data_IF_758988613240
#
_entry.id   IF_758988613240
#
_cell.length_a   1.000
_cell.length_b   1.000
_cell.length_c   1.000
_cell.angle_alpha   90.00
_cell.angle_beta   90.00
_cell.angle_gamma   90.00
#
_symmetry.space_group_name_H-M   'P 1'
#
loop_
_entity.id
_entity.type
_entity.pdbx_description
1 polymer ?
#
# COMPACT_ATOMS: atom_id res chain seq x y z
N UNK A 1 16.98 -1.27 -12.98
CA UNK A 1 15.80 -1.20 -12.29
C UNK A 1 16.16 -2.54 -11.52
N UNK A 2 15.60 -2.18 -10.58
CA UNK A 2 15.83 -3.39 -9.40
C UNK A 2 13.90 -3.96 -9.32
N UNK A 3 13.53 -4.60 -10.06
CA UNK A 3 12.21 -5.01 -10.19
C UNK A 3 11.68 -5.50 -8.97
N UNK A 4 10.64 -4.81 -8.55
CA UNK A 4 10.40 -4.51 -7.36
C UNK A 4 9.28 -6.06 -7.02
N UNK A 5 8.76 -6.48 -6.04
CA UNK A 5 8.53 -8.00 -5.20
C UNK A 5 6.66 -7.85 -5.67
N UNK A 6 6.78 -9.20 -6.86
CA UNK A 6 5.07 -8.90 -7.50
C UNK A 6 4.81 -9.56 -6.43
N UNK A 7 3.39 -8.65 -5.74
CA UNK A 7 2.16 -9.96 -5.12
C UNK A 7 0.99 -10.28 -6.05
N UNK A 8 0.75 -9.75 -6.76
CA UNK A 8 -0.24 -9.59 -8.04
C UNK A 8 0.49 -9.43 -9.22
N UNK A 9 -0.04 -10.46 -10.63
CA UNK A 9 0.35 -10.42 -11.56
C UNK A 9 -0.84 -11.19 -12.56
N UNK A 10 -2.33 -10.32 -12.38
CA UNK A 10 -3.44 -10.96 -13.20
C UNK A 10 -3.45 -10.05 -14.61
N UNK A 11 -4.07 -10.59 -15.89
CA UNK A 11 -4.30 -9.58 -16.79
C UNK A 11 -4.34 -8.35 -16.91
N UNK A 12 -5.60 -7.76 -15.89
CA UNK A 12 -6.05 -6.52 -16.17
C UNK A 12 -5.10 -5.55 -14.48
N UNK A 13 -4.59 -5.99 -13.99
CA UNK A 13 -4.24 -6.00 -12.17
C UNK A 13 -2.16 -6.34 -12.18
N UNK A 14 -2.02 -5.35 -11.63
CA UNK A 14 -0.61 -5.78 -11.60
C UNK A 14 -0.27 -4.72 -9.88
N UNK A 15 -0.05 -5.70 -9.32
CA UNK A 15 0.36 -4.70 -8.25
C UNK A 15 2.35 -5.46 -7.31
N UNK A 16 3.06 -4.58 -6.96
CA UNK A 16 3.94 -4.94 -6.75
C UNK A 16 4.82 -3.85 -5.43
N UNK A 17 5.19 -4.76 -4.73
CA UNK A 17 5.56 -4.03 -3.67
C UNK A 17 7.15 -3.48 -4.39
N UNK A 18 7.55 -1.98 -4.96
CA UNK A 18 8.75 -1.47 -4.80
C UNK A 18 9.48 -0.89 -4.33
N UNK A 19 9.24 -0.79 -2.86
CA UNK A 19 10.60 -0.23 -2.16
C UNK A 19 9.54 -0.76 -0.75
N UNK A 20 10.74 -1.03 0.18
CA UNK A 20 10.27 -1.14 2.00
C UNK A 20 11.60 -0.54 2.30
N UNK A 21 11.38 0.57 2.78
CA UNK A 21 12.11 2.12 3.28
C UNK A 21 12.41 2.22 4.92
N UNK A 22 13.22 1.51 5.77
CA UNK A 22 13.32 1.49 7.17
C UNK A 22 13.87 3.33 7.71
N UNK A 23 12.77 3.59 8.38
CA UNK A 23 13.25 5.08 9.51
C UNK A 23 13.31 4.50 10.85
N UNK A 24 14.09 5.39 11.68
CA UNK A 24 13.80 5.35 13.23
C UNK A 24 12.38 5.39 13.57
N UNK A 25 11.84 6.34 12.76
CA UNK A 25 10.28 6.19 13.49
C UNK A 25 9.45 4.79 13.18
N UNK A 26 9.46 4.52 11.59
CA UNK A 26 8.64 3.47 11.41
C UNK A 26 9.26 2.82 9.90
N UNK A 27 8.83 2.21 8.97
CA UNK A 27 8.61 2.15 7.54
C UNK A 27 7.73 2.17 6.78
N UNK A 28 7.93 2.68 5.89
CA UNK A 28 7.99 3.02 4.02
C UNK A 28 7.56 2.52 3.78
N UNK A 29 6.52 1.67 3.05
CA UNK A 29 5.87 0.31 2.18
C UNK A 29 5.83 1.25 1.30
N UNK A 30 6.44 1.08 -0.39
CA UNK A 30 5.87 1.66 -1.52
C UNK A 30 5.45 0.55 -2.59
N UNK A 31 4.15 0.97 -3.11
CA UNK A 31 3.78 0.25 -3.99
C UNK A 31 3.83 0.50 -5.57
N UNK A 32 3.94 -0.47 -6.57
CA UNK A 32 3.20 -0.09 -7.94
C UNK A 32 1.57 -1.00 -8.04
N UNK A 33 1.21 0.10 -8.70
CA UNK A 33 -0.30 -0.20 -8.84
C UNK A 33 -0.79 0.05 -10.48
N UNK A 34 -0.53 -1.00 -11.46
CA UNK A 34 -1.07 -0.99 -13.04
C UNK A 34 -2.22 -1.62 -12.83
N UNK A 35 -3.58 -0.66 -13.68
CA UNK A 35 -4.51 -1.27 -13.58
C UNK A 35 -4.99 -1.46 -15.35
N UNK A 36 -5.59 -2.13 -16.25
CA UNK A 36 -5.79 -2.06 -17.27
C UNK A 36 -7.22 -2.13 -17.90
N UNK A 37 -8.00 -1.76 -19.11
CA UNK A 37 -9.29 -2.05 -19.18
C UNK A 37 -10.32 -1.75 -18.38
N UNK A 38 -11.38 -2.40 -18.12
CA UNK A 38 -12.73 -1.88 -17.70
C UNK A 38 -12.43 -1.86 -15.81
N UNK A 39 -11.45 -2.66 -15.46
CA UNK A 39 -10.96 -2.49 -13.77
C UNK A 39 -10.05 -1.16 -14.05
N UNK A 40 -9.47 -0.38 -15.24
CA UNK A 40 -8.67 0.94 -14.69
C UNK A 40 -10.07 1.99 -14.33
N UNK A 41 -11.20 2.00 -15.01
CA UNK A 41 -12.41 2.96 -14.81
C UNK A 41 -12.85 2.49 -13.79
N UNK A 42 -13.29 1.94 -13.16
CA UNK A 42 -13.61 1.41 -11.59
C UNK A 42 -12.97 2.05 -10.70
N UNK A 43 -10.94 2.10 -11.10
CA UNK A 43 -10.32 2.35 -10.19
C UNK A 43 -10.31 3.96 -10.57
N UNK A 44 -9.99 4.32 -11.61
CA UNK A 44 -10.80 6.21 -11.83
C UNK A 44 -12.18 6.13 -10.94
N UNK A 45 -13.34 5.80 -10.75
CA UNK A 45 -14.59 6.32 -10.22
C UNK A 45 -13.97 6.13 -8.62
N UNK A 46 -13.51 4.33 -8.00
CA UNK A 46 -13.07 4.83 -6.42
C UNK A 46 -12.33 5.68 -6.26
N UNK A 47 -11.60 6.47 -6.76
CA UNK A 47 -10.09 7.24 -6.34
C UNK A 47 -11.10 8.62 -6.74
N UNK A 48 -11.83 8.97 -7.41
CA UNK A 48 -12.49 10.32 -7.52
C UNK A 48 -12.77 11.20 -6.27
N UNK A 49 -12.28 12.29 -6.10
CA UNK A 49 -12.37 13.60 -5.48
C UNK A 49 -14.46 13.23 -5.39
N UNK A 50 -14.38 13.59 -3.78
CA UNK A 50 -16.26 13.51 -3.02
C UNK A 50 -16.63 15.27 -3.34
N UNK A 51 -16.50 15.47 -4.91
CA UNK A 51 -16.73 16.86 -4.73
C UNK A 51 -18.27 17.15 -4.84
N UNK A 52 -18.79 16.56 -5.52
CA UNK A 52 -20.35 16.50 -5.49
C UNK A 52 -21.41 15.91 -4.26
N UNK A 53 -21.77 16.89 -3.12
CA UNK A 53 -22.47 16.33 -2.37
C UNK A 53 -24.02 15.69 -2.41
N UNK A 54 -24.22 15.72 -3.77
CA UNK A 54 -25.29 15.28 -4.56
C UNK A 54 -25.32 13.60 -5.23
N UNK A 55 -24.07 13.31 -5.07
CA UNK A 55 -23.38 11.91 -5.86
C UNK A 55 -23.55 10.47 -4.23
N UNK A 56 -24.61 10.09 -4.75
CA UNK A 56 -24.54 9.15 -3.28
C UNK A 56 -23.86 8.08 -3.84
N UNK A 57 -23.48 7.90 -4.64
CA UNK A 57 -22.68 6.97 -5.18
C UNK A 57 -20.60 7.56 -5.00
N UNK A 58 -20.66 8.42 -4.24
CA UNK A 58 -19.48 8.97 -4.01
C UNK A 58 -19.18 8.20 -2.44
N UNK A 59 -18.24 7.16 -2.94
CA UNK A 59 -17.71 6.68 -1.60
C UNK A 59 -16.07 6.57 -2.54
N UNK A 60 -15.00 6.89 -1.11
CA UNK A 60 -13.60 6.72 -1.60
C UNK A 60 -13.19 5.76 -0.76
N UNK A 61 -12.33 4.54 -2.14
CA UNK A 61 -11.77 3.87 -1.52
C UNK A 61 -10.89 3.75 -2.58
N UNK A 62 -9.52 2.86 -1.72
CA UNK A 62 -8.25 2.63 -1.89
C UNK A 62 -7.84 1.78 -1.94
N UNK A 63 -6.67 0.84 -2.37
CA UNK A 63 -5.70 -0.32 -1.78
C UNK A 63 -5.73 0.27 -0.20
N UNK A 64 -5.93 -1.19 0.33
CA UNK A 64 -6.27 -1.30 1.59
C UNK A 64 -4.96 -2.22 1.91
N UNK A 65 -4.13 -1.85 2.68
CA UNK A 65 -2.51 -2.69 3.55
C UNK A 65 -3.19 -2.84 4.64
N UNK A 66 -3.29 -4.10 4.90
CA UNK A 66 -2.77 -4.33 6.40
C UNK A 66 -1.87 -5.17 6.91
N UNK A 67 -1.41 -4.83 8.09
CA UNK A 67 0.40 -5.17 8.39
C UNK A 67 -0.11 -6.58 9.56
N UNK A 68 0.84 -7.71 9.64
CA UNK A 68 0.80 -8.04 11.15
C UNK A 68 1.91 -8.48 10.71
N UNK A 69 2.67 -7.89 12.17
CA UNK A 69 3.76 -8.32 12.74
C UNK A 69 3.99 -8.48 13.82
N UNK A 70 4.37 -8.47 14.35
CA UNK A 70 4.82 -9.76 16.04
C UNK A 70 3.72 -9.61 16.48
N UNK A 71 2.83 -9.01 17.24
CA UNK A 71 1.82 -8.90 17.92
C UNK A 71 1.03 -8.06 17.64
N UNK A 72 1.33 -6.87 16.67
CA UNK A 72 0.83 -5.76 16.22
C UNK A 72 0.24 -6.22 14.76
N UNK A 73 -1.34 -5.52 14.66
CA UNK A 73 -2.49 -5.74 14.04
C UNK A 73 -3.07 -4.46 13.21
N UNK A 74 -2.85 -4.07 12.15
CA UNK A 74 -3.15 -2.82 11.69
C UNK A 74 -3.28 -2.54 10.42
N UNK A 75 -4.40 -1.89 9.71
CA UNK A 75 -4.51 -1.06 9.00
C UNK A 75 -3.26 0.06 8.46
N UNK A 76 -2.64 -0.37 7.50
CA UNK A 76 -1.91 1.00 6.89
C UNK A 76 -2.45 2.33 6.49
N UNK A 77 -1.75 3.72 6.51
CA UNK A 77 -2.80 4.91 6.50
C UNK A 77 -2.15 5.06 4.85
N UNK A 78 -2.84 5.15 3.78
CA UNK A 78 -2.28 5.31 2.55
C UNK A 78 -1.46 7.15 2.65
N UNK A 79 -0.40 7.27 2.27
CA UNK A 79 -0.20 8.32 2.07
C UNK A 79 -0.26 9.08 0.40
N UNK A 80 -1.13 10.12 0.33
CA UNK A 80 -1.25 10.90 -0.86
C UNK A 80 -1.03 9.91 -2.02
N UNK A 81 -2.14 9.24 -2.41
CA UNK A 81 -2.72 8.73 -3.83
C UNK A 81 -2.20 9.67 -4.80
N UNK A 82 -1.51 9.96 -5.40
CA UNK A 82 -1.58 11.03 -6.57
C UNK A 82 -1.16 9.72 -7.78
N UNK A 83 -2.54 9.96 -8.51
CA UNK A 83 -2.35 8.59 -9.95
C UNK A 83 -1.22 9.39 -10.98
N UNK A 84 -0.45 8.74 -11.48
CA UNK A 84 0.58 9.33 -12.32
C UNK A 84 -0.10 9.52 -14.02
N UNK A 85 -0.95 9.38 -14.21
CA UNK A 85 -1.96 9.54 -15.19
C UNK A 85 -2.94 10.63 -14.68
N UNK A 86 -3.25 11.65 -14.89
CA UNK A 86 -4.35 13.07 -14.83
C UNK A 86 -5.59 12.09 -15.05
N UNK A 87 -6.73 12.70 -14.42
CA UNK A 87 -8.08 12.61 -14.25
C UNK A 87 -8.78 12.03 -15.81
N UNK A 88 -8.32 12.69 -16.87
CA UNK A 88 -8.88 13.00 -18.29
C UNK A 88 -8.37 11.59 -18.81
N UNK A 89 -8.96 10.47 -19.11
CA UNK A 89 -8.02 9.03 -19.90
C UNK A 89 -8.84 7.82 -19.82
N UNK A 90 -8.99 7.50 -21.23
CA UNK A 90 -9.59 6.37 -21.53
C UNK A 90 -8.22 5.54 -22.16
N UNK A 91 -7.52 4.81 -20.72
CA UNK A 91 -6.06 4.46 -20.85
C UNK A 91 -6.06 3.27 -19.45
N UNK A 92 -4.23 3.01 -19.44
CA UNK A 92 -4.64 2.33 -17.97
C UNK A 92 -4.11 3.34 -16.56
N UNK A 93 -4.43 2.65 -16.12
CA UNK A 93 -4.45 3.60 -14.77
C UNK A 93 -3.44 2.99 -13.50
N UNK A 94 -2.47 4.21 -13.20
CA UNK A 94 -0.96 3.85 -12.86
C UNK A 94 -0.99 4.97 -11.74
N UNK A 95 -0.87 3.96 -10.04
CA UNK A 95 -0.06 5.04 -8.98
C UNK A 95 0.66 4.34 -8.40
N UNK A 96 1.61 4.67 -7.27
CA UNK A 96 2.41 4.48 -6.81
C UNK A 96 2.37 4.45 -5.14
N UNK A 97 1.02 4.24 -4.44
CA UNK A 97 0.86 4.28 -3.59
C UNK A 97 1.66 3.88 -2.27
N UNK A 98 1.32 4.66 -1.07
CA UNK A 98 2.56 4.68 -0.13
C UNK A 98 2.10 4.16 1.27
N UNK A 99 2.46 3.85 2.05
CA UNK A 99 1.67 3.30 3.16
C UNK A 99 2.91 3.39 4.22
N UNK A 100 2.88 3.94 5.38
CA UNK A 100 3.36 4.58 6.65
C UNK A 100 3.21 3.19 7.85
N UNK A 101 3.72 2.52 8.10
CA UNK A 101 4.08 1.37 9.45
C UNK A 101 4.49 2.23 10.19
N UNK A 102 3.61 2.78 11.69
CA UNK A 102 4.58 3.44 13.08
C UNK A 102 5.69 2.99 13.76
N UNK A 103 6.03 1.36 13.34
CA UNK A 103 7.39 0.40 14.00
C UNK A 103 7.74 -0.28 12.62
N UNK A 104 9.32 -0.28 13.53
CA UNK A 104 10.00 -1.53 12.58
C UNK A 104 9.62 -3.03 13.40
N UNK A 105 8.93 -3.83 12.40
CA UNK A 105 8.87 -5.41 13.03
C UNK A 105 10.20 -5.76 14.27
N UNK A 106 10.32 -6.34 15.49
CA UNK A 106 10.96 -6.39 15.79
C UNK A 106 11.50 -8.22 15.79
N UNK A 107 11.17 -9.07 15.40
CA UNK A 107 10.98 -10.24 14.46
C UNK A 107 11.69 -10.03 13.13
N UNK A 108 12.20 -8.82 12.43
CA UNK A 108 12.35 -8.47 11.42
C UNK A 108 11.71 -8.62 10.36
N UNK A 109 10.60 -9.27 10.64
CA UNK A 109 9.61 -9.77 9.54
C UNK A 109 8.39 -9.05 9.39
N UNK A 110 7.26 -9.17 8.68
CA UNK A 110 5.64 -8.93 8.74
C UNK A 110 5.36 -9.85 7.39
N UNK A 111 4.22 -9.51 8.02
CA UNK A 111 3.02 -9.85 6.74
C UNK A 111 2.43 -9.31 6.24
N UNK A 112 2.03 -8.69 4.87
CA UNK A 112 1.37 -7.69 4.16
C UNK A 112 0.12 -8.58 3.44
N UNK A 113 -1.31 -7.77 3.84
CA UNK A 113 -1.98 -8.26 3.29
C UNK A 113 -2.87 -6.92 2.61
N UNK A 114 -2.60 -7.36 0.97
CA UNK A 114 -3.00 -6.26 -0.07
C UNK A 114 -4.69 -6.89 -0.32
N UNK A 115 -5.77 -5.64 -0.34
CA UNK A 115 -6.78 -5.89 -0.86
C UNK A 115 -7.15 -5.07 -1.31
N UNK A 116 -8.37 -5.24 -2.92
CA UNK A 116 -9.35 -3.65 -3.19
C UNK A 116 -10.38 -4.46 -3.77
N UNK A 117 -11.45 -4.64 -2.92
CA UNK A 117 -12.48 -5.60 -3.66
C UNK A 117 -13.81 -4.72 -4.48
N UNK A 118 -13.48 -3.44 -4.59
CA UNK A 118 -14.78 -2.71 -5.46
C UNK A 118 -13.76 -2.58 -7.09
N UNK A 119 -12.22 -2.65 -7.23
CA UNK A 119 -11.10 -3.24 -8.39
C UNK A 119 -11.21 -4.90 -9.20
N UNK A 120 -11.45 -5.78 -7.93
CA UNK A 120 -11.54 -7.04 -7.89
C UNK A 120 -10.72 -7.45 -7.69
N UNK A 121 -9.42 -6.90 -6.42
CA UNK A 121 -7.89 -7.04 -5.82
C UNK A 121 -8.74 -8.06 -5.10
N UNK A 122 -9.16 -9.47 -4.68
CA UNK A 122 -9.02 -10.02 -3.64
C UNK A 122 -8.15 -10.06 -2.20
N UNK A 123 -7.75 -10.31 -1.35
CA UNK A 123 -7.10 -10.08 -0.24
C UNK A 123 -5.29 -11.07 -0.99
N UNK A 124 -4.69 -10.74 -0.51
CA UNK A 124 -3.99 -11.46 -0.98
C UNK A 124 -2.22 -10.77 0.09
N UNK A 125 -1.64 -11.97 0.49
CA UNK A 125 -0.68 -12.25 2.04
C UNK A 125 0.60 -12.02 0.90
N UNK A 126 1.72 -11.63 1.49
CA UNK A 126 2.47 -11.72 1.48
C UNK A 126 3.52 -11.27 2.26
N UNK A 127 5.03 -12.33 2.47
CA UNK A 127 5.72 -12.32 3.91
C UNK A 127 7.02 -11.81 3.76
N UNK A 128 7.16 -10.42 4.12
CA UNK A 128 8.37 -9.90 3.91
C UNK A 128 9.38 -9.90 5.30
N UNK A 129 10.88 -10.46 4.66
CA UNK A 129 11.60 -10.20 5.41
C UNK A 129 12.91 -9.31 4.83
N UNK A 130 12.75 -8.49 6.18
CA UNK A 130 13.40 -7.29 6.66
C UNK A 130 14.58 -7.28 7.48
N UNK A 131 15.49 -7.83 8.19
CA UNK A 131 16.35 -8.16 8.91
C UNK A 131 16.03 -7.73 10.35
N UNK A 132 17.21 -7.63 11.33
CA UNK A 132 16.88 -6.59 12.63
C UNK A 132 16.65 -5.20 12.15
N UNK A 133 16.26 -4.57 12.91
CA UNK A 133 16.57 -2.96 12.52
C UNK A 133 17.99 -2.02 12.67
N UNK A 134 17.88 -1.61 11.56
CA UNK A 134 18.83 -1.09 11.26
C UNK A 134 19.34 0.48 12.38
N UNK A 135 18.37 0.32 12.87
CA UNK A 135 18.35 1.70 14.15
C UNK A 135 18.57 0.98 15.54
N UNK A 136 19.62 1.66 16.29
CA UNK A 136 19.95 1.09 17.45
C UNK A 136 18.52 1.24 18.18
N UNK A 137 18.13 0.35 19.10
CA UNK A 137 16.91 0.03 20.31
C UNK A 137 17.51 0.88 20.94
N UNK A 138 17.11 2.44 21.76
CA UNK A 138 18.06 3.18 22.64
C UNK A 138 16.86 2.14 23.88
N UNK A 139 17.54 1.24 24.47
CA UNK A 139 16.84 0.72 25.59
C UNK A 139 17.54 2.55 25.91
N UNK A 140 16.53 2.39 27.00
CA UNK A 140 16.57 3.55 28.35
C UNK A 140 17.04 3.38 29.17
N UNK A 141 17.90 3.96 29.42
CA UNK A 141 19.08 4.41 30.62
C UNK A 141 18.28 3.47 31.90
N UNK A 142 18.66 2.60 32.51
CA UNK A 142 19.23 1.86 33.70
C UNK A 142 19.36 2.96 34.56
N UNK A 143 17.86 3.77 34.97
CA UNK A 143 18.47 4.72 36.08
C UNK A 143 18.79 4.25 37.35
N UNK A 144 19.68 4.40 37.56
CA UNK A 144 20.42 4.02 38.93
C UNK A 144 20.14 4.83 40.60
#
# INVERSE_FOLDING_TARGET
MHAGMPIVAEKDLTLELSAATAFASGLLLRFTLSVTGIRADFVRYETRPLTDPHDWSAQWSYLTVRILADDLGGLADPFHPVPDSGPEGSGPYRTTPQYWIGTYPTTGSMTVITSWPQVGLHPTSVTLTLGPSPFPTTFGSDAR
#
